data_IF_593481461787
#
_entry.id   IF_593481461787
#
_cell.length_a   1.000
_cell.length_b   1.000
_cell.length_c   1.000
_cell.angle_alpha   90.00
_cell.angle_beta   90.00
_cell.angle_gamma   90.00
#
_symmetry.space_group_name_H-M   'P 1'
#
loop_
_entity.id
_entity.type
_entity.pdbx_description
1 polymer ?
#
# COMPACT_ATOMS: atom_id res chain seq x y z
N UNK A 1 -18.03 22.11 38.76
CA UNK A 1 -18.02 20.82 37.47
C UNK A 1 -17.73 21.03 36.21
N UNK A 2 -16.04 21.30 36.09
CA UNK A 2 -15.86 20.88 34.83
C UNK A 2 -13.93 20.81 34.81
N UNK A 3 -13.85 19.57 35.03
CA UNK A 3 -12.83 19.30 34.99
C UNK A 3 -12.76 18.39 33.32
N UNK A 4 -12.44 19.05 32.38
CA UNK A 4 -12.14 18.76 30.89
C UNK A 4 -10.77 18.70 30.98
N UNK A 5 -9.93 18.22 31.62
CA UNK A 5 -8.68 17.94 31.11
C UNK A 5 -8.96 16.88 30.27
N UNK A 6 -7.64 17.16 28.97
CA UNK A 6 -7.92 16.74 28.05
C UNK A 6 -7.26 15.76 28.13
N UNK A 7 -7.19 14.47 27.11
CA UNK A 7 -6.12 13.26 27.50
C UNK A 7 -4.58 13.68 26.84
N UNK A 8 -4.12 13.88 28.24
CA UNK A 8 -2.84 14.25 27.47
C UNK A 8 -1.64 13.08 26.92
N UNK A 9 -2.09 12.10 27.40
CA UNK A 9 -1.21 11.14 26.63
C UNK A 9 -1.48 10.58 24.80
N UNK A 10 -2.96 11.44 24.57
CA UNK A 10 -3.12 11.47 23.13
C UNK A 10 -2.94 12.22 23.11
N UNK A 11 -2.49 13.55 23.05
CA UNK A 11 -2.25 15.07 22.69
C UNK A 11 -0.57 15.11 22.59
N UNK A 12 0.01 14.01 23.13
CA UNK A 12 1.89 13.96 22.84
C UNK A 12 2.02 12.86 21.61
N UNK A 13 0.86 11.64 21.74
CA UNK A 13 1.07 11.20 20.20
C UNK A 13 0.75 11.65 19.23
N UNK A 14 -0.45 12.64 19.03
CA UNK A 14 -0.51 13.66 17.88
C UNK A 14 0.29 14.75 17.54
N UNK A 15 0.99 15.11 18.96
CA UNK A 15 2.19 16.25 18.37
C UNK A 15 3.58 15.45 17.86
N UNK A 16 3.53 14.06 17.88
CA UNK A 16 4.68 13.27 17.14
C UNK A 16 4.56 13.16 15.63
N UNK A 17 2.68 13.34 14.99
CA UNK A 17 2.25 13.19 13.85
C UNK A 17 2.48 14.56 13.21
N UNK A 18 2.90 15.87 13.92
CA UNK A 18 2.97 17.21 13.31
C UNK A 18 4.67 17.13 13.20
N UNK A 19 5.29 16.42 14.18
CA UNK A 19 6.67 16.43 13.81
C UNK A 19 7.18 16.23 12.74
N UNK A 20 8.43 16.19 12.00
CA UNK A 20 9.02 15.44 10.88
C UNK A 20 9.45 13.88 11.31
N UNK A 21 8.98 13.02 12.07
CA UNK A 21 9.69 11.86 12.55
C UNK A 21 8.68 11.65 11.45
N UNK A 22 6.99 11.81 11.48
CA UNK A 22 6.47 10.77 10.49
C UNK A 22 6.33 11.16 9.31
N UNK A 23 7.23 12.61 8.73
CA UNK A 23 7.13 13.41 7.66
C UNK A 23 6.73 12.48 6.33
N UNK A 24 6.17 13.55 5.66
CA UNK A 24 6.26 12.81 4.30
C UNK A 24 7.20 13.49 2.97
N UNK A 25 7.50 12.96 2.42
CA UNK A 25 8.75 13.26 1.22
C UNK A 25 7.97 13.29 0.13
N UNK A 26 7.96 14.40 -1.09
CA UNK A 26 7.66 14.31 -2.11
C UNK A 26 8.40 13.50 -3.15
N UNK A 27 8.08 13.09 -3.87
CA UNK A 27 8.80 11.74 -4.58
C UNK A 27 8.50 12.02 -6.39
N UNK A 28 9.85 12.08 -7.27
CA UNK A 28 9.96 12.55 -7.99
C UNK A 28 9.84 11.26 -9.56
N UNK A 29 9.20 10.69 -10.46
CA UNK A 29 9.61 9.73 -11.50
C UNK A 29 10.33 10.20 -11.94
N UNK A 30 11.50 9.05 -12.10
CA UNK A 30 12.76 9.15 -13.09
C UNK A 30 12.45 8.45 -14.48
N UNK A 31 11.67 6.84 -14.71
CA UNK A 31 11.46 6.44 -15.73
C UNK A 31 10.72 4.85 -14.78
N UNK A 32 9.24 4.42 -15.55
CA UNK A 32 8.49 3.81 -15.59
C UNK A 32 8.38 2.59 -16.54
N UNK A 33 8.03 1.26 -16.46
CA UNK A 33 7.31 0.55 -17.51
C UNK A 33 5.76 0.85 -17.69
N UNK A 34 4.89 1.63 -16.80
CA UNK A 34 3.21 1.69 -17.13
C UNK A 34 3.48 1.81 -18.32
N UNK A 35 3.70 2.62 -19.05
CA UNK A 35 3.41 3.03 -20.44
C UNK A 35 3.32 2.06 -21.41
N UNK A 36 4.25 0.55 -21.61
CA UNK A 36 4.45 -0.39 -22.68
C UNK A 36 3.72 -0.69 -23.60
N UNK A 37 2.46 -0.38 -23.42
CA UNK A 37 1.34 -0.26 -24.43
C UNK A 37 0.92 -2.06 -23.90
N UNK A 38 1.30 -2.80 -22.76
CA UNK A 38 0.96 -4.25 -22.84
C UNK A 38 1.01 -4.36 -20.81
N UNK A 39 0.04 -5.18 -21.23
CA UNK A 39 0.25 -5.99 -19.50
C UNK A 39 1.46 -6.27 -19.58
N UNK A 40 1.53 -5.68 -17.83
CA UNK A 40 2.77 -5.58 -17.04
C UNK A 40 2.22 -6.28 -15.46
N UNK A 41 2.57 -7.08 -15.33
CA UNK A 41 2.24 -7.39 -13.88
C UNK A 41 2.78 -6.86 -12.72
N UNK A 42 2.55 -6.39 -11.74
CA UNK A 42 2.85 -5.07 -10.67
C UNK A 42 4.04 -5.84 -10.26
N UNK A 43 4.30 -7.53 -9.99
CA UNK A 43 5.78 -8.68 -9.98
C UNK A 43 6.50 -7.90 -11.10
N UNK A 44 6.10 -7.12 -11.90
CA UNK A 44 7.53 -7.45 -13.22
C UNK A 44 7.33 -6.15 -13.31
N UNK A 45 6.80 -4.37 -12.78
CA UNK A 45 6.84 -3.44 -12.72
C UNK A 45 8.05 -3.08 -12.52
N UNK A 46 8.55 -2.40 -13.37
CA UNK A 46 9.71 -1.31 -13.37
C UNK A 46 9.70 0.12 -12.64
N UNK A 47 10.11 0.54 -11.47
CA UNK A 47 9.62 1.82 -11.44
C UNK A 47 11.13 2.41 -10.62
N UNK A 48 11.60 3.96 -11.58
CA UNK A 48 12.97 4.06 -10.70
C UNK A 48 12.61 5.73 -10.42
N UNK A 49 12.53 5.85 -9.17
CA UNK A 49 12.17 7.11 -8.73
C UNK A 49 13.66 7.81 -7.83
N UNK A 50 13.59 8.94 -7.62
CA UNK A 50 14.04 9.91 -6.56
C UNK A 50 13.27 11.13 -6.00
N UNK A 51 14.26 11.68 -4.54
CA UNK A 51 13.52 12.41 -3.77
C UNK A 51 12.90 13.71 -4.65
N UNK A 52 12.22 14.31 -4.71
CA UNK A 52 12.45 15.73 -5.22
C UNK A 52 13.18 16.97 -4.39
N UNK A 53 14.23 17.90 -5.10
CA UNK A 53 15.22 18.44 -4.73
C UNK A 53 15.16 19.75 -4.56
N UNK A 54 15.41 20.66 -3.81
CA UNK A 54 15.26 22.22 -3.64
C UNK A 54 17.16 22.64 -3.52
N UNK A 55 16.90 23.69 -4.14
CA UNK A 55 18.34 24.66 -3.98
C UNK A 55 17.99 25.00 -2.29
N UNK A 56 18.94 25.22 -0.98
CA UNK A 56 18.62 25.55 -0.17
C UNK A 56 19.31 27.12 -0.37
N UNK A 57 19.46 28.10 0.30
CA UNK A 57 20.06 29.52 -0.06
C UNK A 57 21.45 29.58 0.08
N UNK A 58 21.88 28.32 0.10
CA UNK A 58 23.59 27.85 0.34
C UNK A 58 23.73 27.00 -0.98
N UNK A 59 23.07 26.93 -2.08
CA UNK A 59 23.28 25.77 -2.88
C UNK A 59 23.12 24.61 -2.53
N UNK A 60 22.91 24.45 -1.49
CA UNK A 60 22.58 22.60 -0.75
C UNK A 60 21.30 22.03 -1.80
N UNK A 61 21.11 20.96 -2.38
CA UNK A 61 20.29 20.17 -2.50
C UNK A 61 19.35 19.53 -1.32
N UNK A 62 18.44 19.94 -0.79
CA UNK A 62 17.37 19.56 0.18
C UNK A 62 15.99 18.97 -0.22
N UNK A 63 15.88 17.87 0.38
CA UNK A 63 14.42 17.98 -0.27
C UNK A 63 13.48 18.19 1.31
N UNK A 64 11.81 18.67 0.18
CA UNK A 64 11.25 19.16 1.57
C UNK A 64 10.81 17.88 2.13
N UNK A 65 10.61 18.38 3.58
CA UNK A 65 9.67 17.28 4.28
C UNK A 65 8.32 18.09 5.10
N UNK A 66 7.12 17.35 5.24
CA UNK A 66 6.11 17.83 5.48
C UNK A 66 5.87 16.96 6.36
N UNK A 67 5.01 17.70 7.97
CA UNK A 67 3.96 16.84 8.67
C UNK A 67 3.14 15.89 7.94
N UNK A 68 3.38 15.02 8.92
CA UNK A 68 2.14 13.64 8.08
C UNK A 68 0.57 14.26 8.34
N UNK A 69 0.47 15.15 9.46
CA UNK A 69 -0.90 16.13 9.37
C UNK A 69 -1.29 16.96 8.28
N UNK A 70 -0.35 17.50 7.29
CA UNK A 70 -0.82 18.66 6.45
C UNK A 70 -1.80 17.93 5.45
N UNK A 71 -1.70 16.82 5.20
CA UNK A 71 -2.68 16.00 4.39
C UNK A 71 -3.67 15.73 5.14
N UNK A 72 -4.04 16.00 6.16
CA UNK A 72 -5.20 14.82 7.09
C UNK A 72 -5.78 16.01 7.81
N UNK A 73 -5.54 17.46 7.37
CA UNK A 73 -6.06 18.90 7.99
C UNK A 73 -7.50 18.22 9.14
N UNK A 74 -8.22 17.40 8.30
CA UNK A 74 -9.65 17.41 8.84
C UNK A 74 -9.45 16.78 10.31
N UNK A 75 -8.69 15.24 10.04
CA UNK A 75 -8.15 14.24 10.68
C UNK A 75 -7.34 14.48 12.69
N UNK A 76 -6.98 15.76 12.10
CA UNK A 76 -5.69 16.70 13.02
C UNK A 76 -7.11 17.46 13.42
N UNK A 77 -7.89 17.69 12.93
CA UNK A 77 -8.64 18.83 13.47
C UNK A 77 -9.42 18.62 14.78
N UNK A 78 -10.13 16.90 13.92
CA UNK A 78 -10.89 15.88 14.69
C UNK A 78 -10.53 15.79 15.95
N UNK A 79 -9.35 15.31 16.03
CA UNK A 79 -8.28 14.90 17.40
C UNK A 79 -8.37 15.96 17.97
N UNK A 80 -7.80 17.13 17.58
CA UNK A 80 -7.25 18.54 18.00
C UNK A 80 -8.35 18.82 19.29
N UNK A 81 -9.91 18.86 18.58
CA UNK A 81 -10.90 19.18 18.95
C UNK A 81 -11.68 18.24 20.00
N UNK A 82 -11.37 17.24 19.70
CA UNK A 82 -11.67 16.06 20.81
C UNK A 82 -10.98 15.82 22.18
N UNK A 83 -9.35 16.33 21.84
CA UNK A 83 -8.58 16.35 23.05
C UNK A 83 -9.10 17.43 24.06
N UNK A 84 -8.89 18.85 23.42
CA UNK A 84 -9.02 20.02 23.87
C UNK A 84 -10.37 20.25 24.72
N UNK A 85 -11.81 19.91 23.99
CA UNK A 85 -13.01 20.19 24.26
C UNK A 85 -13.81 18.76 24.99
N UNK A 86 -13.31 17.88 24.79
CA UNK A 86 -14.34 16.58 24.90
C UNK A 86 -15.49 16.60 24.16
N UNK A 87 -15.40 17.13 22.61
CA UNK A 87 -16.31 17.39 21.70
C UNK A 87 -16.38 16.24 20.67
N UNK A 88 -17.79 15.66 20.92
CA UNK A 88 -18.27 14.45 20.22
C UNK A 88 -18.81 15.20 18.86
N UNK A 89 -18.20 14.83 17.85
CA UNK A 89 -18.69 14.75 16.45
C UNK A 89 -20.01 14.35 15.86
N UNK A 90 -20.52 14.39 15.00
CA UNK A 90 -21.94 13.82 14.61
C UNK A 90 -21.70 12.97 13.32
N UNK A 91 -22.19 12.24 13.07
CA UNK A 91 -22.39 11.07 11.99
C UNK A 91 -21.05 10.21 12.47
N UNK A 92 -20.68 10.58 10.73
CA UNK A 92 -19.64 9.22 10.38
C UNK A 92 -18.29 9.70 11.07
N UNK A 93 -17.99 11.00 11.62
CA UNK A 93 -17.02 11.26 12.02
C UNK A 93 -17.21 11.40 13.20
N UNK A 94 -17.84 10.44 13.93
CA UNK A 94 -18.07 10.54 15.58
C UNK A 94 -17.93 8.66 15.42
N UNK A 95 -18.02 8.17 14.37
CA UNK A 95 -17.96 6.48 14.28
C UNK A 95 -16.65 6.49 14.32
N UNK A 96 -15.95 7.26 12.95
CA UNK A 96 -14.78 7.21 12.91
C UNK A 96 -13.88 7.27 13.91
N UNK A 97 -14.14 8.08 15.21
CA UNK A 97 -13.43 8.61 16.32
C UNK A 97 -13.81 7.75 17.09
N UNK A 98 -14.63 6.74 17.36
CA UNK A 98 -14.92 5.75 18.15
C UNK A 98 -14.37 4.86 17.76
N UNK A 99 -13.95 4.20 16.47
CA UNK A 99 -13.43 3.43 16.17
C UNK A 99 -11.47 3.16 16.69
N UNK A 100 -11.04 4.52 16.82
CA UNK A 100 -10.17 5.01 17.41
C UNK A 100 -10.17 4.48 18.85
N UNK A 101 -11.22 5.20 19.28
CA UNK A 101 -10.84 4.88 21.18
C UNK A 101 -11.36 3.87 21.28
N UNK A 102 -12.30 3.10 20.72
CA UNK A 102 -12.50 1.68 21.00
C UNK A 102 -11.00 1.18 21.00
N UNK A 103 -10.44 1.23 19.76
CA UNK A 103 -8.96 0.40 19.64
C UNK A 103 -7.74 0.99 20.51
N UNK A 104 -7.80 1.91 20.70
CA UNK A 104 -6.68 2.77 22.11
C UNK A 104 -7.22 1.62 23.07
N UNK A 105 -8.27 1.79 23.84
CA UNK A 105 -8.88 1.08 25.45
C UNK A 105 -8.39 -0.13 24.92
N UNK A 106 -8.03 -1.08 23.62
CA UNK A 106 -7.40 -2.64 23.56
C UNK A 106 -6.18 -2.82 22.82
N UNK A 107 -5.56 -1.68 23.09
CA UNK A 107 -4.27 -1.62 21.95
C UNK A 107 -3.45 -3.09 22.41
N UNK A 108 -3.60 -3.52 23.76
CA UNK A 108 -2.92 -4.50 24.31
C UNK A 108 -3.14 -5.93 23.74
N UNK A 109 -4.69 -6.33 23.65
CA UNK A 109 -5.08 -7.09 23.04
C UNK A 109 -5.09 -7.16 21.36
N UNK A 110 -5.09 -5.95 21.08
CA UNK A 110 -4.58 -5.97 19.51
C UNK A 110 -3.41 -6.35 19.25
N UNK A 111 -2.11 -5.91 20.33
CA UNK A 111 -0.55 -5.90 19.95
C UNK A 111 -0.59 -7.82 20.03
N UNK A 112 -0.68 -8.53 20.50
CA UNK A 112 -1.20 -9.80 20.80
C UNK A 112 -1.66 -10.51 20.16
N UNK A 113 -2.76 -9.94 19.32
CA UNK A 113 -3.08 -10.72 18.20
C UNK A 113 -2.36 -10.61 17.28
N UNK A 114 -1.07 -9.56 16.60
CA UNK A 114 -0.26 -9.26 15.74
C UNK A 114 0.93 -9.89 16.23
N UNK A 115 1.29 -10.96 17.88
CA UNK A 115 2.25 -11.41 17.85
C UNK A 115 2.51 -12.83 17.26
N UNK A 116 3.53 -13.29 16.32
CA UNK A 116 3.91 -14.60 16.01
C UNK A 116 3.91 -15.58 17.35
N UNK A 117 2.86 -16.38 18.08
CA UNK A 117 3.27 -17.12 19.19
C UNK A 117 4.58 -18.34 18.51
N UNK A 118 5.79 -18.26 19.78
CA UNK A 118 6.83 -19.05 19.80
C UNK A 118 6.56 -20.68 19.26
N UNK A 119 5.64 -20.94 19.47
CA UNK A 119 4.99 -22.76 19.28
C UNK A 119 4.91 -22.56 18.21
N UNK A 120 4.16 -21.85 17.11
CA UNK A 120 4.03 -22.06 15.90
C UNK A 120 5.09 -22.51 14.91
N UNK A 121 4.47 -24.02 13.78
CA UNK A 121 5.17 -24.25 13.47
C UNK A 121 5.79 -23.11 11.96
N UNK A 122 6.94 -23.48 11.22
CA UNK A 122 7.47 -22.52 10.57
C UNK A 122 6.42 -22.20 9.17
N UNK A 123 5.20 -23.47 9.24
CA UNK A 123 4.34 -23.32 8.11
C UNK A 123 3.22 -21.69 8.07
N UNK A 124 3.11 -21.17 9.68
CA UNK A 124 2.13 -20.36 10.13
C UNK A 124 3.24 -18.99 10.35
N UNK A 125 4.24 -18.74 9.55
CA UNK A 125 5.06 -17.37 9.47
C UNK A 125 5.14 -16.82 8.13
N UNK A 126 3.93 -17.15 7.23
CA UNK A 126 3.51 -16.51 5.92
C UNK A 126 3.25 -15.26 5.71
N UNK A 127 3.70 -14.58 4.68
CA UNK A 127 2.98 -13.12 4.27
C UNK A 127 1.89 -12.99 4.24
N UNK A 128 0.25 -14.11 4.27
CA UNK A 128 -0.80 -14.59 3.85
C UNK A 128 -1.32 -14.71 5.36
N UNK A 129 -0.65 -15.04 6.29
CA UNK A 129 -1.08 -15.30 7.58
C UNK A 129 -0.88 -14.01 8.59
N UNK A 130 0.13 -13.57 8.33
CA UNK A 130 0.57 -11.58 8.76
C UNK A 130 -0.42 -11.04 7.87
N UNK A 131 -0.82 -11.14 6.74
CA UNK A 131 -2.06 -10.38 6.66
C UNK A 131 -2.98 -10.44 6.98
N UNK A 132 -3.68 -11.49 7.63
CA UNK A 132 -4.98 -12.12 7.98
C UNK A 132 -5.15 -11.77 9.41
N UNK A 133 -4.16 -11.99 10.28
CA UNK A 133 -3.27 -10.64 11.38
C UNK A 133 -3.81 -9.31 11.82
N UNK A 134 -3.33 -8.75 10.04
CA UNK A 134 -3.48 -6.99 10.26
C UNK A 134 -4.82 -6.74 10.05
N UNK A 135 -5.54 -7.56 8.93
CA UNK A 135 -6.70 -7.24 8.57
C UNK A 135 -7.68 -7.33 9.87
N UNK A 136 -7.71 -8.37 10.60
CA UNK A 136 -8.36 -8.81 12.18
C UNK A 136 -8.12 -8.07 13.41
N UNK A 137 -7.07 -7.50 13.48
CA UNK A 137 -6.87 -7.08 14.75
C UNK A 137 -5.99 -5.88 14.65
N UNK A 138 -5.93 -5.03 13.72
CA UNK A 138 -5.57 -3.83 12.97
C UNK A 138 -6.31 -2.74 12.43
N UNK A 139 -6.17 -3.43 11.01
CA UNK A 139 -6.94 -2.63 9.60
C UNK A 139 -8.88 -2.49 10.11
N UNK A 140 -9.09 -3.51 10.31
CA UNK A 140 -10.80 -3.43 9.96
C UNK A 140 -11.02 -2.75 11.66
N UNK A 141 -10.59 -3.30 12.70
CA UNK A 141 -11.18 -2.19 13.85
C UNK A 141 -10.57 -0.81 13.76
N UNK A 142 -9.92 -0.27 13.21
CA UNK A 142 -9.55 1.01 12.86
C UNK A 142 -10.58 1.92 11.51
N UNK A 143 -11.01 0.80 10.50
CA UNK A 143 -12.22 1.34 9.40
C UNK A 143 -12.82 1.83 9.53
N UNK A 144 -13.70 2.58 8.96
CA UNK A 144 -15.00 3.01 9.27
C UNK A 144 -15.91 1.99 8.94
N UNK A 145 -15.70 1.20 7.91
CA UNK A 145 -16.47 -0.20 7.58
C UNK A 145 -16.20 -0.97 8.03
N UNK A 146 -14.97 -1.29 8.73
CA UNK A 146 -14.66 -2.60 9.62
C UNK A 146 -14.52 -3.88 8.44
N UNK A 147 -14.76 -3.96 7.39
CA UNK A 147 -14.97 -5.02 6.48
C UNK A 147 -13.55 -5.43 5.49
N UNK A 148 -13.34 -6.19 5.05
CA UNK A 148 -11.63 -6.63 3.98
C UNK A 148 -11.87 -7.57 3.77
N UNK A 149 -11.19 -7.86 2.83
CA UNK A 149 -10.98 -9.30 1.68
C UNK A 149 -9.51 -9.60 2.08
N UNK A 150 -8.86 -10.83 2.02
CA UNK A 150 -7.58 -10.76 1.59
C UNK A 150 -7.16 -11.48 0.17
N UNK A 151 -6.65 -11.63 -0.61
CA UNK A 151 -5.71 -12.16 -1.80
C UNK A 151 -6.28 -13.99 -2.05
N UNK A 152 -7.17 -13.66 -2.75
CA UNK A 152 -7.63 -15.63 -2.96
C UNK A 152 -6.84 -16.09 -3.83
N UNK A 153 -5.71 -16.06 -4.25
CA UNK A 153 -4.69 -16.45 -5.01
C UNK A 153 -3.43 -17.27 -4.40
N UNK A 154 -3.66 -16.81 -2.74
CA UNK A 154 -2.00 -17.48 -1.99
C UNK A 154 -2.84 -19.26 -2.14
N UNK A 155 -1.30 -19.87 -2.12
CA UNK A 155 -1.21 -21.18 -2.12
C UNK A 155 -1.55 -22.05 -0.12
N UNK A 156 -1.79 -21.13 0.57
CA UNK A 156 -2.25 -21.34 1.82
C UNK A 156 -2.82 -20.09 2.59
N UNK A 157 -3.99 -20.92 2.14
CA UNK A 157 -5.16 -19.99 3.28
C UNK A 157 -5.87 -20.24 4.68
N UNK A 158 -5.69 -19.78 5.44
CA UNK A 158 -6.13 -19.89 6.56
C UNK A 158 -7.54 -19.71 6.90
N UNK A 159 -8.34 -21.19 7.30
CA UNK A 159 -10.07 -20.49 7.64
C UNK A 159 -10.02 -19.32 8.45
N UNK A 160 -9.72 -19.69 9.09
CA UNK A 160 -9.73 -18.66 10.93
C UNK A 160 -8.29 -18.57 10.76
N UNK A 161 -8.33 -17.24 11.66
CA UNK A 161 -7.20 -16.36 12.02
C UNK A 161 -5.81 -17.23 12.58
N UNK A 162 -4.73 -17.09 12.49
CA UNK A 162 -3.18 -17.91 13.09
C UNK A 162 -3.65 -17.69 14.51
N UNK A 163 -3.82 -16.59 15.06
CA UNK A 163 -3.62 -16.55 16.83
C UNK A 163 -4.94 -17.01 16.83
N UNK A 164 -4.89 -17.20 18.24
CA UNK A 164 -5.23 -17.58 19.49
C UNK A 164 -7.52 -17.53 19.39
N UNK A 165 -7.33 -16.11 18.68
CA UNK A 165 -9.16 -15.78 18.53
C UNK A 165 -10.09 -16.26 17.29
N UNK A 166 -9.37 -17.57 16.17
CA UNK A 166 -9.83 -17.73 15.88
C UNK A 166 -11.48 -17.41 14.78
N UNK A 167 -10.87 -16.34 14.65
CA UNK A 167 -12.39 -15.68 13.62
C UNK A 167 -12.06 -15.93 12.34
N UNK A 168 -12.99 -16.11 11.39
CA UNK A 168 -13.30 -16.78 10.34
C UNK A 168 -12.60 -15.60 9.15
N UNK A 169 -11.05 -16.03 8.37
CA UNK A 169 -10.43 -15.27 7.67
C UNK A 169 -11.52 -15.00 6.13
N UNK A 170 -11.78 -13.78 5.37
CA UNK A 170 -12.35 -13.14 4.29
C UNK A 170 -11.44 -13.53 3.08
N UNK A 171 -11.81 -13.99 2.46
CA UNK A 171 -11.05 -14.40 1.22
C UNK A 171 -11.58 -13.79 0.00
N UNK A 172 -11.65 -13.37 -1.33
CA UNK A 172 -11.82 -12.66 -2.73
C UNK A 172 -10.59 -12.24 -3.54
N UNK A 173 -11.31 -12.01 -4.66
CA UNK A 173 -10.65 -11.64 -5.70
C UNK A 173 -9.76 -9.86 -5.34
N UNK A 174 -8.60 -9.73 -4.96
CA UNK A 174 -7.99 -8.75 -4.82
C UNK A 174 -7.38 -8.09 -5.95
N UNK A 175 -7.81 -8.61 -7.05
CA UNK A 175 -6.85 -8.15 -8.47
C UNK A 175 -7.45 -6.78 -9.06
N UNK A 176 -6.71 -5.68 -9.77
CA UNK A 176 -6.88 -4.87 -10.06
C UNK A 176 -6.01 -4.22 -11.31
N UNK A 177 -6.28 -3.24 -12.27
CA UNK A 177 -5.55 -2.68 -13.35
C UNK A 177 -6.34 -2.84 -14.96
N UNK A 178 -5.56 -2.94 -15.61
CA UNK A 178 -5.61 -3.16 -17.32
C UNK A 178 -4.79 -4.12 -17.87
N UNK A 179 -5.11 -4.59 -18.94
CA UNK A 179 -4.26 -5.74 -19.48
C UNK A 179 -3.37 -5.31 -19.83
N UNK A 180 -3.58 -4.04 -20.67
CA UNK A 180 -2.88 -3.12 -21.57
C UNK A 180 -1.83 -2.19 -20.25
N UNK A 181 -1.93 -2.21 -19.61
CA UNK A 181 -1.01 -1.64 -18.55
C UNK A 181 -0.58 -2.36 -17.70
N UNK A 182 -0.41 -1.53 -16.27
CA UNK A 182 -0.56 -2.23 -14.85
C UNK A 182 -1.26 -3.23 -14.68
N UNK A 183 -1.26 -4.69 -13.71
CA UNK A 183 -2.17 -4.84 -13.35
C UNK A 183 -1.72 -5.83 -12.09
N UNK A 184 -2.49 -6.15 -11.39
CA UNK A 184 -1.91 -7.24 -10.61
C UNK A 184 -3.05 -7.65 -9.32
N UNK A 185 -2.35 -7.84 -7.73
CA UNK A 185 -3.37 -7.88 -7.27
C UNK A 185 -2.29 -6.90 -5.42
N UNK A 186 -3.47 -7.12 -4.83
CA UNK A 186 -3.14 -6.96 -3.41
C UNK A 186 -3.09 -7.62 -2.27
N UNK A 187 -2.69 -7.38 -0.96
CA UNK A 187 -2.40 -8.55 0.01
C UNK A 187 -4.14 -8.19 0.28
N UNK A 188 -4.51 -7.34 0.71
CA UNK A 188 -5.36 -6.89 1.55
C UNK A 188 -6.25 -5.89 0.91
N UNK A 189 -7.72 -6.03 1.14
CA UNK A 189 -8.23 -4.58 0.51
C UNK A 189 -9.28 -4.64 1.80
N UNK A 190 -9.45 -2.96 2.28
CA UNK A 190 -9.93 -2.50 3.44
C UNK A 190 -11.22 -1.59 2.38
N UNK A 191 -12.78 -2.30 2.74
CA UNK A 191 -14.00 -1.36 2.02
C UNK A 191 -15.05 -1.93 2.26
N UNK A 192 -15.97 -1.59 1.41
CA UNK A 192 -17.37 -2.76 2.14
C UNK A 192 -17.68 -3.53 0.64
N UNK A 193 -17.71 -4.91 0.96
CA UNK A 193 -17.91 -5.70 0.48
C UNK A 193 -19.06 -5.98 0.52
N UNK A 194 -20.02 -7.01 -0.40
CA UNK A 194 -21.26 -7.61 0.26
C UNK A 194 -21.00 -8.96 0.21
N UNK A 195 -21.87 -9.26 1.33
CA UNK A 195 -21.80 -10.82 2.09
C UNK A 195 -22.23 -11.44 0.99
N UNK A 196 -21.97 -12.92 0.78
CA UNK A 196 -22.29 -14.50 0.26
C UNK A 196 -23.41 -14.56 0.20
N UNK A 197 -24.92 -14.22 -0.38
CA UNK A 197 -25.75 -14.25 -0.34
C UNK A 197 -26.90 -13.31 -0.61
N UNK A 198 -26.51 -12.06 -0.83
CA UNK A 198 -27.16 -11.44 -1.66
C UNK A 198 -26.81 -11.32 -3.73
N UNK A 199 -26.72 -12.36 -4.43
CA UNK A 199 -27.14 -12.40 -5.47
C UNK A 199 -28.16 -11.30 -6.36
N UNK A 200 -27.34 -10.21 -6.56
CA UNK A 200 -28.58 -9.25 -7.66
C UNK A 200 -27.57 -9.08 -8.71
N UNK A 201 -27.69 -9.61 -9.84
CA UNK A 201 -26.56 -9.28 -10.78
C UNK A 201 -26.84 -8.06 -11.42
N UNK A 202 -26.50 -6.81 -10.61
CA UNK A 202 -26.65 -5.15 -10.88
C UNK A 202 -25.39 -5.63 -11.95
N UNK A 203 -25.38 -5.14 -13.39
CA UNK A 203 -24.24 -5.08 -14.51
C UNK A 203 -23.84 -3.75 -14.20
N UNK A 204 -23.93 -3.09 -13.04
CA UNK A 204 -23.14 -1.58 -12.76
C UNK A 204 -22.21 -2.04 -11.38
N UNK A 205 -21.10 -2.13 -12.34
CA UNK A 205 -20.07 -2.34 -10.68
C UNK A 205 -19.61 -1.06 -9.93
N UNK A 206 -20.18 -1.27 -8.98
CA UNK A 206 -20.37 -0.15 -8.18
C UNK A 206 -19.01 -0.13 -7.15
N UNK A 207 -18.39 1.10 -7.99
CA UNK A 207 -16.92 2.12 -8.25
C UNK A 207 -16.74 2.24 -6.85
N UNK A 208 -17.91 1.74 -5.32
CA UNK A 208 -17.39 2.02 -3.94
C UNK A 208 -16.38 1.00 -2.85
N UNK A 209 -16.63 0.18 -3.39
CA UNK A 209 -16.73 -1.27 -2.42
C UNK A 209 -15.00 -1.07 -2.13
N UNK A 210 -14.09 -0.73 -2.03
CA UNK A 210 -12.68 -0.69 -1.97
C UNK A 210 -12.58 0.49 -1.30
N UNK A 211 -12.00 0.77 -0.50
CA UNK A 211 -11.65 2.23 -0.04
C UNK A 211 -9.82 2.33 0.18
N UNK A 212 -9.02 0.83 0.85
CA UNK A 212 -7.95 1.11 0.52
C UNK A 212 -7.04 -0.10 0.38
N UNK A 213 -5.83 -0.34 -0.50
CA UNK A 213 -5.18 -1.65 -0.67
C UNK A 213 -3.78 -0.82 0.46
N UNK A 214 -3.72 -2.68 0.65
CA UNK A 214 -2.32 -2.81 1.65
C UNK A 214 -1.38 -3.79 1.33
N UNK A 215 -0.44 -3.64 1.24
CA UNK A 215 0.58 -4.61 0.77
C UNK A 215 1.65 -5.56 1.78
N UNK A 216 1.60 -6.38 2.00
CA UNK A 216 2.75 -7.15 3.03
C UNK A 216 3.85 -7.59 2.39
N UNK A 217 5.09 -7.45 3.08
CA UNK A 217 6.62 -7.27 2.75
C UNK A 217 7.19 -7.85 3.38
N UNK A 218 8.12 -8.62 3.08
CA UNK A 218 9.12 -9.42 3.59
C UNK A 218 10.07 -8.64 4.52
N UNK A 219 10.21 -8.72 5.86
CA UNK A 219 11.23 -8.00 6.97
C UNK A 219 12.48 -8.28 6.25
N UNK A 220 13.61 -7.35 5.73
CA UNK A 220 14.70 -7.98 5.52
C UNK A 220 15.17 -8.51 6.14
N UNK A 221 15.97 -9.97 6.24
CA UNK A 221 16.25 -10.51 7.25
C UNK A 221 18.02 -9.92 7.38
N UNK A 222 18.00 -9.57 8.80
CA UNK A 222 19.48 -9.00 9.30
C UNK A 222 20.29 -9.29 8.60
N UNK A 223 21.90 -8.95 7.77
CA UNK A 223 22.78 -9.60 7.41
C UNK A 223 23.85 -10.01 8.50
N UNK A 224 23.65 -10.06 10.00
CA UNK A 224 24.06 -10.23 10.92
C UNK A 224 24.18 -11.27 11.76
N UNK A 225 24.12 -12.54 11.02
CA UNK A 225 23.47 -14.10 11.60
C UNK A 225 25.04 -14.26 10.56
N UNK A 226 26.06 -14.06 11.52
CA UNK A 226 27.38 -14.63 11.56
C UNK A 226 27.66 -16.06 11.84
N UNK A 227 27.40 -16.71 10.83
CA UNK A 227 27.22 -18.69 11.23
C UNK A 227 28.69 -18.66 11.01
N UNK A 228 29.72 -18.55 11.85
CA UNK A 228 31.02 -19.47 11.72
C UNK A 228 31.10 -20.78 11.52
N UNK A 229 30.65 -20.76 10.39
CA UNK A 229 31.15 -22.69 10.10
C UNK A 229 31.43 -22.83 8.83
N UNK A 230 32.88 -22.74 8.70
CA UNK A 230 33.63 -23.54 7.26
C UNK A 230 34.24 -23.24 5.95
N UNK A 231 35.07 -22.25 5.84
CA UNK A 231 35.94 -22.63 4.56
C UNK A 231 35.30 -23.98 3.65
N UNK A 232 35.91 -23.12 1.73
CA UNK A 232 37.24 -22.70 1.96
C UNK A 232 37.02 -22.26 -0.15
N UNK A 233 37.93 -21.16 -0.97
CA UNK A 233 37.88 -21.34 -2.02
C UNK A 233 37.54 -21.17 -3.20
N UNK A 234 36.74 -20.24 -3.79
CA UNK A 234 36.81 -20.12 -5.01
C UNK A 234 35.87 -18.73 -5.08
N UNK A 235 36.37 -17.71 -6.47
CA UNK A 235 36.18 -16.43 -6.61
C UNK A 235 34.45 -16.26 -6.83
N UNK A 236 33.53 -15.99 -5.74
CA UNK A 236 32.40 -15.97 -5.95
C UNK A 236 31.83 -14.62 -6.62
N UNK A 237 31.48 -14.47 -7.55
CA UNK A 237 30.90 -13.23 -8.17
C UNK A 237 29.99 -13.11 -6.86
N UNK A 238 29.90 -11.75 -6.45
CA UNK A 238 29.26 -10.79 -5.61
C UNK A 238 27.77 -10.92 -6.30
N UNK A 239 26.80 -11.98 -6.82
CA UNK A 239 25.39 -10.73 -7.25
C UNK A 239 25.04 -10.36 -5.78
N UNK A 240 24.89 -8.73 -5.85
CA UNK A 240 24.29 -7.98 -4.91
C UNK A 240 22.89 -8.60 -5.22
N UNK A 241 22.45 -8.55 -3.74
CA UNK A 241 20.78 -8.98 -3.35
C UNK A 241 20.32 -7.17 -3.51
N UNK A 242 20.61 -6.85 -4.33
CA UNK A 242 20.11 -5.39 -4.54
C UNK A 242 18.67 -5.52 -5.13
N UNK A 243 18.81 -6.56 -6.09
CA UNK A 243 17.57 -6.64 -7.15
C UNK A 243 15.83 -6.83 -6.34
N UNK A 244 15.83 -7.57 -5.37
CA UNK A 244 14.93 -7.98 -4.18
C UNK A 244 14.48 -6.44 -3.64
N UNK A 245 15.25 -5.64 -3.27
CA UNK A 245 14.06 -4.46 -2.64
C UNK A 245 13.86 -3.40 -3.68
N UNK A 246 14.45 -2.68 -4.69
CA UNK A 246 13.99 -2.32 -5.71
C UNK A 246 12.48 -2.79 -6.67
N UNK A 247 13.12 -4.11 -7.04
CA UNK A 247 11.39 -4.88 -7.16
C UNK A 247 10.78 -4.85 -6.56
N UNK A 248 10.50 -4.52 -4.95
CA UNK A 248 9.10 -4.59 -3.89
C UNK A 248 9.05 -2.92 -3.92
N UNK A 249 9.90 -2.22 -4.16
CA UNK A 249 9.40 -0.79 -3.99
C UNK A 249 8.81 -0.29 -5.65
N UNK A 250 9.02 -1.11 -7.16
CA UNK A 250 8.45 -0.81 -7.65
C UNK A 250 7.17 -1.29 -8.01
N UNK A 251 6.94 -2.57 -7.47
CA UNK A 251 5.32 -3.50 -7.07
C UNK A 251 5.11 -1.85 -6.69
N UNK A 252 5.33 -1.28 -5.28
CA UNK A 252 4.21 -0.72 -4.82
C UNK A 252 3.62 0.99 -5.05
N UNK A 253 4.73 1.59 -6.34
CA UNK A 253 4.91 2.77 -6.93
C UNK A 253 3.97 2.34 -7.92
N UNK A 254 3.74 1.12 -8.76
CA UNK A 254 2.44 0.77 -9.38
C UNK A 254 1.55 0.36 -9.00
N UNK A 255 1.32 -0.11 -8.16
CA UNK A 255 0.60 -0.47 -6.99
C UNK A 255 -0.71 0.95 -6.82
N UNK A 256 0.11 1.72 -5.83
CA UNK A 256 -0.19 2.90 -5.69
C UNK A 256 -1.05 4.05 -6.81
N UNK A 257 -0.70 4.12 -7.78
CA UNK A 257 -0.70 4.57 -9.04
C UNK A 257 -1.98 3.96 -9.32
N UNK A 258 -2.08 2.60 -10.03
CA UNK A 258 -3.33 2.76 -10.01
C UNK A 258 -4.61 2.39 -9.48
N UNK A 259 -4.29 2.28 -8.17
CA UNK A 259 -5.07 2.17 -7.20
C UNK A 259 -5.81 4.02 -6.94
N UNK A 260 -4.70 4.97 -7.26
CA UNK A 260 -4.86 6.11 -7.26
C UNK A 260 -6.29 6.38 -8.55
N UNK A 261 -5.79 5.89 -9.73
CA UNK A 261 -6.61 5.94 -10.51
C UNK A 261 -8.03 5.50 -10.77
N UNK A 262 -7.96 4.17 -10.17
CA UNK A 262 -9.07 3.52 -10.04
C UNK A 262 -10.21 4.49 -8.93
N UNK A 263 -9.84 4.52 -7.57
CA UNK A 263 -10.12 5.77 -6.96
C UNK A 263 -10.45 6.86 -7.42
N UNK A 264 -10.01 7.71 -8.28
CA UNK A 264 -10.37 8.96 -8.73
C UNK A 264 -11.50 8.78 -9.73
N UNK A 265 -11.72 7.65 -10.48
CA UNK A 265 -12.79 7.62 -11.69
C UNK A 265 -14.35 7.38 -10.66
N UNK A 266 -13.47 6.05 -9.91
CA UNK A 266 -14.83 5.82 -9.00
C UNK A 266 -15.38 7.31 -8.15
N UNK A 267 -14.41 8.13 -7.78
CA UNK A 267 -14.84 9.13 -6.42
C UNK A 267 -14.35 10.16 -7.49
N UNK A 268 -14.67 11.25 -7.89
CA UNK A 268 -13.57 12.75 -8.72
C UNK A 268 -13.40 13.28 -7.42
N UNK A 269 -14.02 13.36 -6.80
CA UNK A 269 -14.11 14.36 -5.59
C UNK A 269 -12.47 13.81 -4.69
N UNK A 270 -12.08 12.66 -4.37
CA UNK A 270 -11.26 12.12 -3.85
C UNK A 270 -10.11 12.79 -4.62
N UNK A 271 -9.13 13.76 -3.46
CA UNK A 271 -7.88 14.61 -3.67
C UNK A 271 -6.60 13.74 -3.90
N UNK A 272 -6.42 13.06 -2.76
CA UNK A 272 -5.15 12.00 -2.65
C UNK A 272 -5.56 11.09 -2.22
N UNK A 273 -4.99 9.33 -2.95
CA UNK A 273 -5.16 8.36 -2.85
C UNK A 273 -4.04 7.75 -1.72
N UNK A 274 -4.36 6.91 -0.66
CA UNK A 274 -3.44 6.36 0.10
C UNK A 274 -3.30 4.86 -0.04
N UNK A 275 -2.09 4.06 -0.30
CA UNK A 275 -1.60 2.06 -0.24
C UNK A 275 -0.87 2.55 1.40
N UNK A 276 -1.29 1.28 2.01
CA UNK A 276 -0.32 0.66 3.09
C UNK A 276 0.75 -0.30 2.66
N UNK A 277 1.84 -0.13 3.00
CA UNK A 277 3.08 -0.66 2.98
C UNK A 277 2.90 -1.51 4.37
N UNK A 278 3.44 -2.27 4.60
CA UNK A 278 3.80 -3.03 5.89
C UNK A 278 4.03 -4.35 6.43
N UNK A 279 5.68 -4.68 6.71
CA UNK A 279 5.96 -5.21 7.29
C UNK A 279 5.50 -6.01 8.78
N UNK A 280 6.64 -6.76 9.60
CA UNK A 280 6.39 -7.29 10.65
C UNK A 280 6.92 -6.20 11.72
N UNK A 281 7.88 -5.46 11.14
CA UNK A 281 8.60 -4.35 12.35
C UNK A 281 8.13 -2.51 11.97
N UNK A 282 7.41 -2.29 10.98
CA UNK A 282 6.68 -0.92 10.20
C UNK A 282 6.01 -1.03 9.25
N UNK A 283 5.82 0.39 9.41
CA UNK A 283 4.59 0.68 8.29
C UNK A 283 5.23 1.51 7.46
N UNK A 284 4.76 1.62 6.43
CA UNK A 284 4.84 3.08 5.38
C UNK A 284 3.68 3.60 4.64
N UNK A 285 3.67 4.82 4.57
CA UNK A 285 2.01 5.09 3.82
C UNK A 285 2.51 6.05 2.44
N UNK A 286 2.00 5.20 1.06
CA UNK A 286 2.42 5.91 0.20
C UNK A 286 1.36 6.57 -0.31
N UNK A 287 1.50 7.51 -1.05
CA UNK A 287 0.20 8.10 -1.62
C UNK A 287 -0.02 9.06 -3.15
N UNK A 288 -0.63 9.01 -3.37
CA UNK A 288 -0.52 9.36 -5.25
C UNK A 288 -1.76 10.53 -5.30
N UNK A 289 -1.60 11.58 -6.09
CA UNK A 289 -2.88 12.01 -6.27
C UNK A 289 -3.14 12.14 -8.24
N UNK A 290 -3.64 11.28 -8.67
CA UNK A 290 -3.72 11.09 -10.10
C UNK A 290 -4.14 12.29 -11.05
N UNK A 291 -4.55 13.34 -10.16
CA UNK A 291 -5.32 14.65 -11.32
C UNK A 291 -3.86 15.36 -10.98
N UNK A 292 -3.61 15.87 -10.43
CA UNK A 292 -2.44 17.01 -10.04
C UNK A 292 -0.90 16.07 -10.44
N UNK A 293 -0.72 14.81 -10.07
CA UNK A 293 0.38 14.44 -10.29
C UNK A 293 1.52 14.18 -9.54
N UNK A 294 0.93 14.17 -8.66
CA UNK A 294 1.57 14.10 -7.20
C UNK A 294 1.95 13.28 -6.21
N UNK A 295 3.03 12.72 -5.78
CA UNK A 295 3.32 11.46 -5.27
C UNK A 295 4.00 11.85 -4.25
N UNK A 296 3.15 11.55 -2.65
CA UNK A 296 4.60 11.43 -1.43
C UNK A 296 4.53 9.95 -0.94
N UNK A 297 5.89 9.69 -0.11
CA UNK A 297 5.81 8.88 0.55
C UNK A 297 6.74 9.24 1.81
N UNK A 298 5.62 8.53 3.34
CA UNK A 298 5.79 8.84 4.71
C UNK A 298 7.18 7.86 5.39
N UNK A 299 7.87 8.63 5.74
CA UNK A 299 8.95 8.04 6.24
C UNK A 299 8.38 6.18 7.14
N UNK A 300 9.58 5.53 6.99
CA UNK A 300 8.44 4.42 7.49
C UNK A 300 8.73 4.46 9.49
N UNK A 301 7.65 4.07 9.81
CA UNK A 301 7.12 3.88 11.11
C UNK A 301 7.23 2.67 11.82
N UNK A 302 7.70 2.85 13.03
CA UNK A 302 7.86 0.99 13.43
C UNK A 302 6.45 1.25 14.28
N UNK A 303 5.96 -0.39 14.10
CA UNK A 303 4.75 -0.86 14.30
C UNK A 303 4.63 -1.25 15.86
N UNK A 304 5.81 -1.54 16.81
CA UNK A 304 5.56 -1.89 17.83
C UNK A 304 6.44 -1.15 18.79
N UNK A 305 6.47 -0.83 19.83
CA UNK A 305 7.61 -0.62 21.25
C UNK A 305 8.29 -1.75 21.13
N UNK A 306 9.69 -1.73 22.02
CA UNK A 306 10.15 -2.67 22.74
C UNK A 306 9.91 -3.36 23.46
N UNK A 307 8.78 -3.52 24.05
CA UNK A 307 7.95 -4.35 25.12
C UNK A 307 6.76 -4.95 23.81
N UNK A 308 6.68 -4.97 22.63
CA UNK A 308 5.74 -5.12 21.89
C UNK A 308 4.79 -4.69 21.52
N UNK A 309 4.17 -3.74 22.51
CA UNK A 309 2.92 -2.90 22.39
C UNK A 309 3.02 -2.12 20.99
N UNK A 310 1.79 -2.05 20.01
CA UNK A 310 1.56 -1.36 19.31
C UNK A 310 2.11 0.03 19.41
N UNK A 311 2.71 1.27 18.33
CA UNK A 311 3.12 1.92 18.80
C UNK A 311 1.61 3.45 18.45
N UNK A 312 1.19 4.36 19.47
CA UNK A 312 -0.11 4.69 19.47
C UNK A 312 0.25 6.15 18.63
N UNK A 313 1.55 6.63 17.75
CA UNK A 313 1.45 7.47 16.76
C UNK A 313 1.67 6.44 15.69
N UNK A 314 1.68 5.23 15.24
CA UNK A 314 1.77 4.49 14.04
C UNK A 314 0.23 4.11 14.04
N UNK A 315 -0.54 3.94 15.16
CA UNK A 315 -2.32 3.73 15.27
C UNK A 315 -2.80 4.59 14.52
N UNK A 316 -2.52 6.15 15.01
CA UNK A 316 -2.84 6.71 14.87
C UNK A 316 -3.17 6.96 13.00
N UNK A 317 -1.59 7.34 12.74
CA UNK A 317 -1.46 7.48 11.17
C UNK A 317 -2.02 6.44 10.55
N UNK A 318 -2.01 5.22 11.10
CA UNK A 318 -3.46 4.09 10.56
C UNK A 318 -4.33 4.49 9.99
N UNK A 319 -4.93 5.60 11.53
CA UNK A 319 -6.19 5.54 11.20
C UNK A 319 -6.61 6.37 10.36
N UNK A 320 -5.43 7.40 10.06
CA UNK A 320 -5.96 8.91 9.49
C UNK A 320 -6.03 7.92 7.64
N UNK A 321 -5.20 7.15 7.67
CA UNK A 321 -5.21 6.49 6.25
C UNK A 321 -6.24 5.87 6.30
N UNK A 322 -6.69 4.97 6.59
CA UNK A 322 -7.60 4.01 6.47
C UNK A 322 -9.36 4.77 6.64
N UNK A 323 -9.09 5.99 6.80
CA UNK A 323 -10.17 6.65 6.96
C UNK A 323 -10.12 8.31 6.23
N UNK A 324 -8.82 7.83 5.18
CA UNK A 324 -9.18 9.19 4.56
C UNK A 324 -9.94 9.73 3.48
N UNK A 325 -10.61 9.08 2.92
CA UNK A 325 -12.29 9.77 2.56
C UNK A 325 -12.83 10.87 3.08
N UNK A 326 -12.93 10.67 4.16
CA UNK A 326 -13.57 11.59 5.84
C UNK A 326 -12.14 12.68 6.21
N UNK A 327 -11.25 12.43 6.51
CA UNK A 327 -10.14 12.69 7.26
C UNK A 327 -9.16 13.73 6.38
N UNK A 328 -8.57 13.16 5.32
CA UNK A 328 -8.05 13.41 4.19
C UNK A 328 -8.58 14.96 3.54
N UNK A 329 -7.56 15.78 3.75
CA UNK A 329 -8.01 17.73 3.56
C UNK A 329 -6.88 17.48 1.90
N UNK A 330 -6.06 16.78 1.36
CA UNK A 330 -5.35 16.97 0.03
C UNK A 330 -4.18 17.28 0.27
N UNK A 331 -3.32 16.99 -0.61
CA UNK A 331 -2.12 18.02 -0.72
C UNK A 331 -2.08 19.51 -0.31
N UNK A 332 -1.51 20.19 0.19
CA UNK A 332 -1.63 21.39 0.14
C UNK A 332 -0.80 22.61 -0.54
N UNK A 333 -0.92 23.61 -1.17
CA UNK A 333 -0.40 24.51 -1.90
C UNK A 333 1.26 24.43 -1.77
N UNK A 334 1.57 24.43 -0.95
CA UNK A 334 2.93 24.26 -0.43
C UNK A 334 3.70 22.95 -1.02
N UNK A 335 2.98 21.80 -0.77
CA UNK A 335 3.05 20.63 -1.56
C UNK A 335 3.32 20.88 -3.26
N UNK A 336 2.03 21.10 -3.33
CA UNK A 336 1.88 21.40 -4.90
C UNK A 336 2.93 22.54 -5.75
N UNK A 337 3.62 23.07 -5.43
CA UNK A 337 5.20 23.99 -5.20
C UNK A 337 6.09 23.28 -5.28
N UNK A 338 6.20 21.79 -5.05
CA UNK A 338 7.71 21.06 -5.59
C UNK A 338 7.54 20.77 -6.92
N UNK A 339 6.60 20.39 -7.06
CA UNK A 339 6.32 20.09 -8.57
C UNK A 339 5.53 18.98 -8.90
N UNK A 340 5.61 18.25 -10.14
CA UNK A 340 4.91 16.90 -10.48
C UNK A 340 6.01 15.56 -10.48
N UNK A 341 5.16 14.59 -10.02
CA UNK A 341 5.61 13.09 -10.00
C UNK A 341 6.28 13.02 -11.31
N UNK A 342 5.27 13.08 -12.50
CA UNK A 342 5.78 13.21 -13.72
C UNK A 342 5.63 12.14 -14.35
N UNK A 343 4.39 10.82 -13.50
CA UNK A 343 3.64 10.13 -14.34
C UNK A 343 3.15 10.38 -15.58
N UNK A 344 2.75 11.14 -16.01
CA UNK A 344 1.81 11.25 -17.17
C UNK A 344 2.34 12.01 -18.33
N UNK A 345 3.65 12.18 -17.93
CA UNK A 345 4.44 13.06 -19.20
C UNK A 345 5.81 11.27 -19.45
N UNK A 346 5.69 10.67 -18.80
CA UNK A 346 6.78 9.16 -18.89
C UNK A 346 5.82 8.45 -19.44
N UNK A 347 4.78 7.93 -19.48
CA UNK A 347 3.43 7.02 -20.12
C UNK A 347 2.95 7.47 -21.85
N UNK A 348 2.87 6.75 -22.61
CA UNK A 348 2.45 7.37 -24.12
C UNK A 348 1.16 8.23 -23.42
N UNK A 349 1.03 9.01 -24.52
CA UNK A 349 -0.36 9.41 -24.55
C UNK A 349 -1.31 9.28 -24.29
N UNK A 350 -1.57 7.91 -25.13
CA UNK A 350 -2.73 6.73 -25.57
C UNK A 350 -2.60 5.42 -24.09
N UNK A 351 -2.11 5.62 -23.49
CA UNK A 351 -2.09 4.90 -22.36
C UNK A 351 -2.55 5.73 -21.18
N UNK A 352 -2.33 6.88 -21.43
CA UNK A 352 -3.38 7.81 -19.87
C UNK A 352 -4.71 7.42 -20.00
N UNK A 353 -5.61 7.35 -20.90
CA UNK A 353 -7.09 7.37 -20.84
C UNK A 353 -7.34 5.42 -20.37
N UNK A 354 -6.18 5.12 -20.36
CA UNK A 354 -6.75 3.54 -20.26
C UNK A 354 -6.28 3.31 -18.46
N UNK A 355 -5.47 4.07 -17.64
CA UNK A 355 -5.57 4.34 -16.59
C UNK A 355 -6.52 5.58 -16.30
N UNK A 356 -7.07 6.60 -16.90
CA UNK A 356 -8.52 7.27 -16.53
C UNK A 356 -9.58 6.46 -16.50
N UNK A 357 -9.61 5.92 -17.62
CA UNK A 357 -11.02 5.28 -17.45
C UNK A 357 -11.24 3.67 -17.31
N UNK A 358 -10.21 2.79 -17.49
CA UNK A 358 -10.62 1.80 -18.05
C UNK A 358 -9.92 0.75 -17.19
N UNK A 359 -9.00 0.84 -15.63
CA UNK A 359 -8.74 0.64 -14.72
C UNK A 359 -9.86 -0.48 -14.29
N UNK A 360 -10.15 -1.48 -13.70
CA UNK A 360 -10.98 -2.64 -13.14
C UNK A 360 -10.62 -3.13 -12.09
N UNK A 361 -11.06 -3.74 -11.70
CA UNK A 361 -11.11 -4.86 -9.88
C UNK A 361 -12.13 -6.37 -10.55
N UNK A 362 -11.17 -6.92 -10.09
CA UNK A 362 -11.61 -8.33 -10.60
C UNK A 362 -11.74 -8.61 -12.25
N UNK A 363 -10.52 -8.45 -12.93
CA UNK A 363 -9.91 -8.57 -14.14
C UNK A 363 -9.50 -10.34 -13.67
N UNK A 364 -10.35 -10.60 -14.73
CA UNK A 364 -9.21 -12.28 -14.94
C UNK A 364 -8.42 -11.99 -16.21
N UNK A 365 -7.30 -11.69 -16.07
CA UNK A 365 -6.41 -12.04 -17.49
C UNK A 365 -5.99 -13.28 -17.96
N UNK A 366 -6.97 -13.44 -19.18
CA UNK A 366 -6.75 -14.33 -19.76
C UNK A 366 -5.10 -14.43 -20.30
N UNK A 367 -4.00 -15.71 -20.14
CA UNK A 367 -2.93 -15.61 -20.92
C UNK A 367 -3.26 -15.59 -22.36
N UNK A 368 -2.62 -14.80 -22.61
CA UNK A 368 -2.51 -14.11 -24.26
C UNK A 368 -1.81 -14.88 -24.50
N UNK A 369 -2.68 -16.22 -25.63
CA UNK A 369 -2.06 -17.18 -26.27
C UNK A 369 -1.12 -16.99 -27.36
N UNK A 370 0.17 -16.51 -27.56
CA UNK A 370 0.56 -16.43 -28.42
C UNK A 370 1.09 -17.93 -29.09
N UNK A 371 -0.23 -17.78 -30.59
CA UNK A 371 0.26 -18.83 -31.80
C UNK A 371 1.59 -17.91 -31.77
N UNK A 372 2.39 -18.78 -31.77
CA UNK A 372 4.07 -19.00 -32.39
C UNK A 372 3.73 -20.05 -33.93
N UNK A 373 3.09 -18.65 -34.52
CA UNK A 373 3.04 -18.98 -36.01
C UNK A 373 4.60 -19.28 -36.57
N UNK A 374 4.82 -20.55 -36.41
CA UNK A 374 6.24 -21.29 -36.96
C UNK A 374 6.60 -21.35 -38.42
N UNK A 375 5.52 -20.83 -39.54
CA UNK A 375 5.36 -21.15 -40.63
C UNK A 375 5.66 -20.29 -41.52
N UNK A 376 6.53 -18.98 -40.91
CA UNK A 376 6.71 -17.74 -41.52
C UNK A 376 8.56 -17.77 -41.97
N UNK A 377 9.18 -18.87 -41.52
CA UNK A 377 10.80 -18.94 -41.93
C UNK A 377 11.51 -20.07 -41.95
N UNK A 378 10.41 -21.82 -42.07
CA UNK A 378 11.13 -22.97 -42.62
C UNK A 378 10.85 -22.67 -43.77
N UNK A 379 10.92 -21.66 -45.11
CA UNK A 379 11.41 -22.33 -46.46
C UNK A 379 12.40 -21.69 -46.85
N UNK A 380 13.94 -21.60 -46.67
CA UNK A 380 15.10 -21.61 -47.09
C UNK A 380 16.17 -21.81 -47.41
N UNK A 381 16.38 -22.86 -46.69
CA UNK A 381 17.94 -23.60 -46.63
C UNK A 381 17.88 -25.41 -46.18
N UNK A 382 17.19 -25.60 -47.10
CA UNK A 382 17.74 -27.02 -47.80
C UNK A 382 17.50 -27.84 -49.41
N UNK A 383 18.22 -26.82 -50.02
CA UNK A 383 18.80 -27.29 -51.51
C UNK A 383 20.15 -26.71 -51.87
N UNK A 384 21.24 -27.60 -51.87
CA UNK A 384 22.58 -27.65 -52.17
C UNK A 384 22.91 -28.57 -50.94
N UNK A 385 23.13 -30.22 -50.88
CA UNK A 385 24.22 -30.22 -52.11
C UNK A 385 23.29 -32.29 -52.47
N UNK A 386 23.20 -32.26 -53.59
CA UNK A 386 23.89 -33.42 -54.37
C UNK A 386 23.61 -33.67 -55.73
N UNK A 387 25.13 -33.36 -56.20
CA UNK A 387 25.76 -34.41 -57.46
C UNK A 387 27.06 -33.97 -57.76
N UNK A 388 28.01 -34.27 -57.09
CA UNK A 388 29.23 -34.80 -57.72
C UNK A 388 29.70 -35.42 -58.79
N UNK A 389 30.11 -35.77 -59.48
CA UNK A 389 31.09 -36.31 -60.22
C UNK A 389 32.33 -36.57 -59.69
#
# INVERSE_FOLDING_TARGET
>A
MDDSAGDPDLAFHVSVLESLVCALSPIKLIVCNGGAARGISFSQASVLVDFMLHLDRKGRALTNVYPFTDIFKKGNDLLTDYIKFGKKSLGVNQQILEALLSFLSKVEEASEGLQIEKQEPERNKSETDWAARLAIHFFSPLSQTKDYVLDNHGLKKCERCPCSCKKIVKYGDTSIGNPKTWYGRFNIFIGKFAHEGSFEESKEQKCDEIDIGATVVPTPENPDTDDESLSNDGPSQTEVKTDGLNNHLSHLFSQTIVLSFYQKKCNPALNIVPLIEVSKTHIQFHFYDSEKDIYLASKQMPLFYKNKTLQIPTVIATWLVLNYKHLSSGVTTNIEKDGKFGFHSQILPESLPLYQNDIEVGHRVEPETFLLNADYHATLVLRKEDKMD
#
